data_IF_281767132412
#
_entry.id   IF_281767132412
#
_cell.length_a   1.000
_cell.length_b   1.000
_cell.length_c   1.000
_cell.angle_alpha   90.00
_cell.angle_beta   90.00
_cell.angle_gamma   90.00
#
_symmetry.space_group_name_H-M   'P 1'
#
loop_
_entity.id
_entity.type
_entity.pdbx_description
1 polymer ?
#
# COMPACT_ATOMS: atom_id res chain seq x y z
N UNK A 1 -5.73 -5.39 9.77
CA UNK A 1 -4.70 -5.76 8.53
C UNK A 1 -2.88 -5.23 9.51
N UNK A 2 -2.53 -4.33 10.45
CA UNK A 2 -1.29 -4.15 10.64
C UNK A 2 -1.47 -5.39 11.69
N UNK A 3 -2.17 -5.74 12.44
CA UNK A 3 -1.93 -6.51 13.37
C UNK A 3 -2.32 -8.17 12.82
N UNK A 4 -2.21 -8.27 11.72
CA UNK A 4 -2.29 -9.52 11.32
C UNK A 4 -1.42 -9.77 10.33
N UNK A 5 -0.68 -8.48 9.83
CA UNK A 5 0.68 -8.72 8.78
C UNK A 5 1.86 -7.79 9.56
N UNK A 6 2.12 -8.17 10.74
CA UNK A 6 3.42 -7.40 11.62
C UNK A 6 4.68 -7.19 10.54
N UNK A 7 4.80 -7.83 9.78
CA UNK A 7 5.91 -7.91 9.01
C UNK A 7 5.61 -7.10 7.94
N UNK A 8 4.75 -6.76 7.31
CA UNK A 8 4.25 -6.25 6.20
C UNK A 8 4.43 -4.75 6.34
N UNK A 9 5.22 -4.15 5.61
CA UNK A 9 5.26 -2.59 5.43
C UNK A 9 4.81 -1.86 4.68
N UNK A 10 3.60 -1.56 4.30
CA UNK A 10 2.36 -0.21 4.12
C UNK A 10 2.13 1.03 4.97
N UNK A 11 1.81 1.89 4.16
CA UNK A 11 1.36 3.24 4.51
C UNK A 11 -0.08 3.50 3.50
N UNK A 12 -0.37 4.17 5.04
CA UNK A 12 -1.89 4.54 4.35
C UNK A 12 -1.93 5.98 4.40
N UNK A 13 -1.94 6.54 3.03
CA UNK A 13 -1.46 8.07 2.11
C UNK A 13 -2.90 8.46 1.77
N UNK A 14 -3.52 9.69 2.60
CA UNK A 14 -4.71 10.22 1.51
C UNK A 14 -4.21 11.72 0.82
N UNK A 15 -3.78 11.01 -1.04
CA UNK A 15 -4.00 12.09 -1.55
C UNK A 15 -4.81 13.24 -1.59
N UNK A 16 -4.66 13.98 -0.60
CA UNK A 16 -5.71 15.72 -1.16
C UNK A 16 -5.09 15.32 -2.61
N UNK A 17 -5.80 15.41 -3.25
CA UNK A 17 -5.93 16.01 -4.85
C UNK A 17 -5.24 17.57 -4.45
N UNK A 18 -3.96 17.24 -4.87
CA UNK A 18 -2.99 18.77 -5.11
C UNK A 18 -3.46 18.87 -6.52
N UNK A 19 -4.11 18.17 -7.18
CA UNK A 19 -4.75 18.70 -8.87
C UNK A 19 -5.45 19.87 -8.43
N UNK A 20 -4.67 21.10 -8.01
CA UNK A 20 -4.87 22.33 -8.81
C UNK A 20 -4.85 22.42 -10.40
N UNK A 21 -6.21 22.33 -10.42
CA UNK A 21 -6.64 21.62 -11.96
C UNK A 21 -8.06 22.90 -11.55
N UNK A 22 -8.36 23.76 -11.81
CA UNK A 22 -9.47 24.24 -11.61
C UNK A 22 -10.65 23.72 -12.47
N UNK A 23 -11.60 22.95 -11.63
CA UNK A 23 -12.74 22.28 -12.36
C UNK A 23 -13.10 21.16 -12.37
N UNK A 24 -12.37 20.23 -11.40
CA UNK A 24 -12.37 18.63 -11.39
C UNK A 24 -12.93 18.70 -9.72
N UNK A 25 -13.96 18.32 -9.55
CA UNK A 25 -14.82 18.10 -8.32
C UNK A 25 -13.80 17.85 -7.00
N UNK A 26 -13.78 18.76 -6.21
CA UNK A 26 -13.30 18.31 -4.41
C UNK A 26 -14.31 17.01 -4.29
N UNK A 27 -13.96 15.83 -4.41
CA UNK A 27 -14.99 14.81 -4.38
C UNK A 27 -14.51 13.74 -3.26
N UNK A 28 -14.31 13.61 -2.02
CA UNK A 28 -13.40 12.38 -1.42
C UNK A 28 -12.36 12.05 -1.40
N UNK A 29 -11.76 12.32 0.06
CA UNK A 29 -10.49 12.24 0.12
C UNK A 29 -10.10 10.49 0.16
N UNK A 30 -9.95 10.59 -1.50
CA UNK A 30 -9.65 8.24 -1.61
C UNK A 30 -8.53 8.13 -0.67
N UNK A 31 -8.72 7.70 0.20
CA UNK A 31 -7.25 6.88 0.77
C UNK A 31 -6.68 5.73 -0.25
N UNK A 32 -5.46 5.58 0.19
CA UNK A 32 -4.70 4.84 -0.64
C UNK A 32 -3.90 3.77 0.15
N UNK A 33 -3.37 3.17 -0.13
CA UNK A 33 -2.75 2.37 0.66
C UNK A 33 -1.41 1.90 -0.41
N UNK A 34 -0.01 2.05 0.07
CA UNK A 34 0.66 2.02 -0.68
C UNK A 34 2.19 1.13 0.29
N UNK A 35 2.03 -0.24 -0.36
CA UNK A 35 3.17 -1.39 -0.21
C UNK A 35 4.30 -0.41 -0.17
N UNK A 36 5.53 -0.64 0.47
CA UNK A 36 6.72 -0.38 0.74
C UNK A 36 7.93 -1.42 0.51
N UNK A 37 7.61 -2.50 0.51
CA UNK A 37 8.06 -4.21 0.03
C UNK A 37 8.17 -4.10 -1.31
N UNK A 38 7.00 -3.51 -1.96
CA UNK A 38 6.72 -3.79 -3.72
C UNK A 38 6.39 -2.41 -4.28
N UNK A 39 7.61 -2.24 -5.72
CA UNK A 39 7.58 -1.06 -5.99
C UNK A 39 6.36 -1.02 -6.95
N UNK A 40 5.31 -1.29 -7.12
CA UNK A 40 3.77 -0.96 -7.73
C UNK A 40 3.19 -1.37 -7.16
N UNK A 41 1.66 -0.22 -7.48
CA UNK A 41 0.36 -0.24 -7.46
C UNK A 41 0.13 0.83 -6.11
N UNK A 42 -0.57 1.75 -5.94
CA UNK A 42 -1.11 2.67 -5.14
C UNK A 42 -2.31 2.05 -5.33
N UNK A 43 -3.14 1.04 -3.64
CA UNK A 43 -4.09 0.52 -4.34
C UNK A 43 -5.75 1.43 -3.90
N UNK A 44 -6.19 1.61 -4.20
CA UNK A 44 -7.98 2.15 -4.08
C UNK A 44 -8.09 1.71 -2.67
N UNK A 45 -8.06 1.61 -1.45
CA UNK A 45 -9.24 1.56 -0.45
C UNK A 45 -10.91 1.09 -1.36
N UNK A 46 -10.64 -0.04 -1.87
CA UNK A 46 -12.08 -0.78 -2.17
C UNK A 46 -11.75 -1.89 -1.22
N UNK A 47 -12.49 -2.85 -1.32
CA UNK A 47 -12.89 -3.46 0.19
C UNK A 47 -12.12 -5.22 0.45
N UNK A 48 -11.73 -5.55 -1.05
CA UNK A 48 -10.87 -6.35 -0.96
C UNK A 48 -9.51 -6.68 -1.73
N UNK A 49 -9.05 -5.53 -2.16
CA UNK A 49 -7.79 -5.86 -3.29
C UNK A 49 -6.61 -5.32 -2.83
N UNK A 50 -6.14 -5.05 -1.55
CA UNK A 50 -4.90 -5.11 -0.85
C UNK A 50 -4.60 -6.68 -0.14
N UNK A 51 -5.60 -6.96 0.63
CA UNK A 51 -5.40 -8.45 1.32
C UNK A 51 -4.89 -9.77 0.52
N UNK A 52 -5.02 -9.67 -0.68
CA UNK A 52 -4.72 -10.32 -2.40
C UNK A 52 -3.44 -10.29 -2.47
N UNK A 53 -2.80 -8.78 -2.26
CA UNK A 53 -1.21 -8.47 -2.98
C UNK A 53 -0.39 -8.95 -1.20
N UNK A 54 -1.06 -9.17 -0.05
CA UNK A 54 -0.44 -9.14 0.72
C UNK A 54 -0.29 -11.06 0.93
N UNK A 55 -1.42 -11.69 0.42
CA UNK A 55 -1.56 -12.97 0.31
C UNK A 55 -0.68 -13.96 -0.94
N UNK A 56 0.07 -12.96 -1.96
CA UNK A 56 0.77 -13.09 -3.26
C UNK A 56 2.52 -13.83 -2.63
N UNK A 57 2.87 -14.49 -3.16
CA UNK A 57 3.80 -15.53 -3.23
C UNK A 57 5.03 -14.42 -3.44
N UNK A 58 5.16 -13.79 -4.53
CA UNK A 58 5.92 -12.75 -5.11
C UNK A 58 6.14 -11.47 -3.69
N UNK A 59 5.35 -10.95 -3.09
CA UNK A 59 5.31 -9.79 -1.53
C UNK A 59 6.06 -10.44 -0.55
N UNK A 60 5.41 -11.87 -0.31
CA UNK A 60 6.39 -12.45 0.58
C UNK A 60 7.49 -12.86 0.73
N UNK A 61 8.01 -13.46 -0.88
CA UNK A 61 9.07 -13.57 -0.65
C UNK A 61 10.02 -12.34 -0.65
N UNK A 62 9.50 -11.00 -1.18
CA UNK A 62 10.27 -9.61 -0.93
C UNK A 62 10.29 -9.16 0.58
N UNK A 63 9.20 -9.64 1.17
CA UNK A 63 9.38 -9.34 2.97
C UNK A 63 10.53 -10.56 3.47
N UNK A 64 10.38 -11.39 2.92
CA UNK A 64 11.09 -12.52 3.20
C UNK A 64 12.95 -11.74 3.25
N UNK A 65 13.36 -11.69 1.71
CA UNK A 65 14.07 -11.18 1.04
C UNK A 65 14.88 -9.84 2.00
N UNK A 66 13.86 -8.91 2.54
CA UNK A 66 13.91 -8.01 3.22
C UNK A 66 14.19 -8.31 5.05
N UNK A 67 13.48 -9.16 5.67
CA UNK A 67 14.07 -9.45 6.90
C UNK A 67 15.31 -10.05 6.64
N UNK A 68 15.66 -10.92 5.66
CA UNK A 68 16.87 -12.07 5.65
C UNK A 68 18.23 -10.94 5.61
N UNK A 69 18.02 -10.10 4.93
CA UNK A 69 18.94 -9.26 4.60
C UNK A 69 19.18 -7.34 5.53
N UNK A 70 17.96 -8.11 6.74
CA UNK A 70 18.34 -6.78 7.41
C UNK A 70 19.01 -7.12 9.07
N UNK A 71 19.45 -8.10 9.08
CA UNK A 71 19.69 -9.08 10.29
C UNK A 71 21.40 -8.71 10.74
N UNK A 72 21.79 -7.27 10.20
CA UNK A 72 23.30 -6.72 11.06
C UNK A 72 22.68 -5.12 11.32
#
# INVERSE_FOLDING_TARGET
>A
MRAKYPNDRFELTTKKSTSTAPGKNVGNPRWRLKCLDCPRKLYMLGPSNYEVHLKTRRHRQRVAERLDGNST
#
